data_IF_005816930314
#
_entry.id   IF_005816930314
#
_cell.length_a   1.000
_cell.length_b   1.000
_cell.length_c   1.000
_cell.angle_alpha   90.00
_cell.angle_beta   90.00
_cell.angle_gamma   90.00
#
_symmetry.space_group_name_H-M   'P 1'
#
loop_
_entity.id
_entity.type
_entity.pdbx_description
1 polymer ?
#
# COMPACT_ATOMS: atom_id res chain seq x y z
N UNK A 1 44.28 -5.73 4.82
CA UNK A 1 42.58 -5.96 3.77
C UNK A 1 42.10 -4.47 3.72
N UNK A 2 42.36 -3.81 2.53
CA UNK A 2 42.02 -2.79 1.99
C UNK A 2 41.01 -2.92 0.92
N UNK A 3 39.98 -2.23 0.65
CA UNK A 3 38.54 -3.03 0.09
C UNK A 3 39.34 -1.62 -1.33
N UNK A 4 38.91 -2.57 -2.92
CA UNK A 4 39.48 -2.03 -3.80
C UNK A 4 38.24 -1.00 -4.57
N UNK A 5 38.73 0.21 -5.13
CA UNK A 5 37.70 1.08 -5.89
C UNK A 5 36.79 0.69 -6.50
N UNK A 6 35.78 1.27 -6.93
CA UNK A 6 34.68 1.01 -7.55
C UNK A 6 34.50 1.64 -8.53
N UNK A 7 34.96 1.04 -9.72
CA UNK A 7 34.82 1.77 -11.34
C UNK A 7 33.57 1.99 -11.72
N UNK A 8 32.96 3.30 -12.07
CA UNK A 8 31.81 3.72 -12.30
C UNK A 8 31.81 3.46 -14.05
N UNK A 9 31.91 2.37 -14.72
CA UNK A 9 31.77 2.91 -16.21
C UNK A 9 31.65 1.62 -17.17
N UNK A 10 30.80 0.83 -16.91
CA UNK A 10 30.78 -0.64 -17.95
C UNK A 10 30.16 -0.49 -18.83
N UNK A 11 29.50 -0.59 -20.61
CA UNK A 11 28.63 -0.54 -21.05
C UNK A 11 27.44 -1.65 -21.07
N UNK A 12 26.37 -1.37 -20.56
CA UNK A 12 25.23 -2.65 -20.96
C UNK A 12 25.18 -3.06 -22.51
N UNK A 13 25.31 -4.04 -21.95
CA UNK A 13 25.36 -4.87 -23.55
C UNK A 13 23.79 -5.18 -23.79
N UNK A 14 23.38 -4.91 -24.37
CA UNK A 14 21.70 -5.12 -25.57
C UNK A 14 22.34 -6.32 -26.21
N UNK A 15 21.46 -7.66 -25.73
CA UNK A 15 21.55 -8.86 -26.64
C UNK A 15 20.08 -8.57 -27.62
N UNK A 16 20.30 -7.94 -28.87
CA UNK A 16 19.47 -7.66 -29.83
C UNK A 16 19.27 -9.29 -30.85
N UNK A 17 18.19 -10.27 -30.13
CA UNK A 17 17.59 -11.20 -30.87
C UNK A 17 16.44 -10.92 -31.82
N UNK A 18 16.32 -11.74 -32.65
CA UNK A 18 15.57 -11.18 -33.89
C UNK A 18 13.84 -11.55 -33.04
N UNK A 19 12.89 -10.30 -33.35
CA UNK A 19 12.01 -10.42 -33.18
C UNK A 19 11.10 -11.84 -33.77
N UNK A 20 10.52 -12.54 -32.99
CA UNK A 20 9.88 -13.69 -32.99
C UNK A 20 8.10 -13.04 -32.36
N UNK A 21 7.52 -12.53 -33.23
CA UNK A 21 6.21 -11.72 -33.07
C UNK A 21 5.40 -13.01 -33.51
N UNK A 22 5.21 -13.40 -31.57
CA UNK A 22 4.21 -14.65 -31.26
C UNK A 22 2.98 -14.11 -31.51
N UNK A 23 2.17 -14.24 -32.39
CA UNK A 23 0.36 -14.29 -32.36
C UNK A 23 -0.09 -15.06 -31.58
N UNK A 24 -0.11 -14.74 -30.25
CA UNK A 24 -1.09 -15.55 -29.52
C UNK A 24 -2.73 -15.49 -30.00
N UNK A 25 -3.25 -16.81 -30.35
CA UNK A 25 -4.70 -16.34 -30.69
C UNK A 25 -5.28 -15.81 -29.05
N UNK A 26 -5.57 -14.37 -29.48
CA UNK A 26 -6.36 -13.68 -28.18
C UNK A 26 -7.74 -14.83 -28.11
N UNK A 27 -7.77 -15.68 -27.39
CA UNK A 27 -9.13 -16.07 -26.25
C UNK A 27 -9.05 -15.55 -25.76
N UNK A 28 -10.49 -14.54 -26.25
CA UNK A 28 -11.28 -13.65 -25.16
C UNK A 28 -12.34 -14.41 -24.64
N UNK A 29 -11.45 -14.93 -23.02
CA UNK A 29 -11.92 -15.72 -21.66
C UNK A 29 -13.13 -14.07 -21.87
N UNK A 30 -14.04 -14.10 -22.17
CA UNK A 30 -15.30 -13.56 -21.98
C UNK A 30 -15.56 -14.56 -20.45
N UNK A 31 -15.35 -13.78 -19.34
CA UNK A 31 -15.59 -13.75 -18.43
C UNK A 31 -17.15 -13.20 -18.61
N UNK A 32 -18.04 -14.31 -18.62
CA UNK A 32 -19.33 -14.35 -18.97
C UNK A 32 -19.67 -13.59 -17.51
N UNK A 33 -19.60 -12.43 -16.87
CA UNK A 33 -20.52 -12.65 -15.59
C UNK A 33 -21.96 -13.43 -16.07
N UNK A 34 -22.55 -14.15 -15.17
CA UNK A 34 -23.69 -14.95 -14.76
C UNK A 34 -24.55 -13.68 -15.04
N UNK A 35 -25.44 -13.41 -15.74
CA UNK A 35 -26.46 -12.54 -15.58
C UNK A 35 -27.14 -12.74 -14.24
N UNK A 36 -26.95 -11.59 -13.29
CA UNK A 36 -27.13 -12.16 -11.81
C UNK A 36 -28.94 -12.04 -12.30
N UNK A 37 -29.74 -13.50 -11.65
CA UNK A 37 -31.05 -12.70 -11.74
C UNK A 37 -31.75 -11.66 -11.30
N UNK A 38 -32.81 -11.11 -11.65
CA UNK A 38 -33.09 -9.16 -11.10
C UNK A 38 -33.22 -9.27 -9.83
N UNK A 39 -32.73 -9.81 -8.92
CA UNK A 39 -32.51 -9.23 -7.78
C UNK A 39 -32.25 -8.27 -7.31
N UNK A 40 -33.45 -6.94 -6.70
CA UNK A 40 -32.77 -6.05 -6.37
C UNK A 40 -31.68 -5.06 -6.17
N UNK A 41 -31.25 -4.24 -6.81
CA UNK A 41 -29.90 -3.49 -6.59
C UNK A 41 -29.68 -3.15 -4.81
N UNK A 42 -28.49 -4.12 -4.55
CA UNK A 42 -28.06 -4.37 -3.05
C UNK A 42 -27.65 -2.74 -2.89
N UNK A 43 -28.40 -2.76 -1.31
CA UNK A 43 -27.97 -1.44 -0.82
C UNK A 43 -26.42 -1.30 -0.63
N UNK A 44 -25.59 -1.63 -1.34
CA UNK A 44 -24.05 -1.08 -1.33
C UNK A 44 -24.10 -0.06 -2.46
N UNK A 45 -23.65 0.78 -2.32
CA UNK A 45 -23.34 2.41 -3.13
C UNK A 45 -21.62 2.26 -3.21
N UNK A 46 -20.76 2.00 -4.01
CA UNK A 46 -19.56 2.53 -4.04
C UNK A 46 -19.26 3.63 -3.83
N UNK A 47 -20.03 4.89 -3.96
CA UNK A 47 -19.71 6.19 -3.72
C UNK A 47 -19.49 6.26 -1.88
N UNK A 48 -20.02 5.72 -1.11
CA UNK A 48 -19.81 5.20 0.02
C UNK A 48 -18.72 5.06 0.69
N UNK A 49 -17.93 4.15 0.21
CA UNK A 49 -17.04 3.65 -0.15
C UNK A 49 -15.66 4.00 0.28
N UNK A 50 -14.98 4.08 1.69
CA UNK A 50 -14.10 5.20 2.38
C UNK A 50 -13.06 4.19 3.06
N UNK A 51 -11.64 4.11 2.81
CA UNK A 51 -10.37 3.82 3.85
C UNK A 51 -10.48 4.67 4.64
N UNK A 52 -10.29 3.82 5.67
CA UNK A 52 -10.38 4.44 7.22
C UNK A 52 -8.87 4.60 8.24
N UNK A 53 -8.17 4.03 7.43
CA UNK A 53 -6.69 3.97 7.90
C UNK A 53 -5.81 5.01 7.77
N UNK A 54 -4.61 4.92 8.93
CA UNK A 54 -3.64 6.28 8.81
C UNK A 54 -2.28 5.79 9.48
N UNK A 55 -1.33 6.01 8.95
CA UNK A 55 -0.09 5.73 8.87
C UNK A 55 1.14 6.90 9.19
N UNK A 56 2.27 6.73 9.93
CA UNK A 56 2.70 7.67 10.05
C UNK A 56 4.00 7.86 10.67
N UNK A 57 5.02 8.37 10.74
CA UNK A 57 6.53 8.06 11.44
C UNK A 57 7.02 9.46 12.26
N UNK A 58 8.01 9.32 12.95
CA UNK A 58 8.32 10.71 13.55
C UNK A 58 10.36 10.27 13.76
N UNK A 59 10.83 11.04 13.61
CA UNK A 59 12.28 10.45 13.52
C UNK A 59 13.51 11.89 13.88
N UNK A 60 14.37 11.58 14.51
CA UNK A 60 15.70 12.69 14.67
C UNK A 60 16.47 12.35 13.91
N UNK A 61 17.21 13.64 13.38
CA UNK A 61 18.33 13.59 12.73
C UNK A 61 19.12 13.95 13.20
N UNK A 62 19.73 14.32 14.11
CA UNK A 62 20.90 14.02 14.89
C UNK A 62 21.55 12.79 15.60
N UNK A 63 21.21 11.56 15.37
CA UNK A 63 21.28 10.07 15.77
C UNK A 63 20.98 9.86 17.51
N UNK A 64 20.56 10.80 17.96
CA UNK A 64 20.45 10.74 19.42
C UNK A 64 19.10 9.88 19.61
N UNK A 65 19.22 8.52 20.68
CA UNK A 65 18.27 8.09 21.21
C UNK A 65 17.88 8.72 22.22
N UNK A 66 16.42 9.07 22.38
CA UNK A 66 15.52 10.44 22.70
C UNK A 66 14.06 10.05 22.72
N UNK A 67 13.29 9.53 24.38
CA UNK A 67 12.02 9.46 24.49
C UNK A 67 11.53 10.58 23.73
N UNK A 68 11.33 11.56 23.19
CA UNK A 68 10.86 12.44 23.03
C UNK A 68 10.03 11.75 21.39
N UNK A 69 10.78 11.07 20.66
CA UNK A 69 10.35 10.18 19.24
C UNK A 69 8.81 9.67 19.86
N UNK A 70 9.12 8.55 21.14
CA UNK A 70 7.99 7.97 21.46
C UNK A 70 6.45 9.04 21.96
N UNK A 71 6.99 9.91 22.62
CA UNK A 71 5.80 10.94 23.46
C UNK A 71 5.52 11.93 21.71
N UNK A 72 5.81 12.03 20.43
CA UNK A 72 5.45 12.33 19.24
C UNK A 72 4.75 11.05 18.70
N UNK A 73 5.07 10.34 18.62
CA UNK A 73 4.71 8.81 18.44
C UNK A 73 3.08 9.05 18.81
N UNK A 74 3.05 9.14 20.11
CA UNK A 74 1.49 8.64 20.61
C UNK A 74 0.82 9.94 20.55
N UNK A 75 1.54 11.06 20.43
CA UNK A 75 0.77 12.58 20.18
C UNK A 75 0.16 12.01 18.74
N UNK A 76 0.55 11.62 17.53
CA UNK A 76 0.57 11.58 16.62
C UNK A 76 -0.96 10.77 16.35
N UNK A 77 -0.68 9.32 16.71
CA UNK A 77 -1.64 8.00 17.08
C UNK A 77 -2.84 9.02 17.53
N UNK A 78 -2.64 9.59 18.46
CA UNK A 78 -4.28 10.03 19.19
C UNK A 78 -4.28 11.34 18.44
N UNK A 79 -3.88 11.46 17.49
CA UNK A 79 -4.61 12.51 15.97
C UNK A 79 -5.40 11.45 15.30
N UNK A 80 -5.10 10.32 15.14
CA UNK A 80 -5.68 9.69 13.96
C UNK A 80 -6.95 9.04 14.14
N UNK A 81 -7.72 9.34 15.63
CA UNK A 81 -8.70 8.51 16.32
C UNK A 81 -10.04 8.75 15.28
N UNK A 82 -10.16 10.04 14.55
CA UNK A 82 -10.74 10.01 13.61
C UNK A 82 -11.23 9.30 12.43
N UNK A 83 -10.00 8.56 12.08
CA UNK A 83 -10.10 7.54 11.20
C UNK A 83 -10.63 6.55 11.61
N UNK A 84 -10.10 5.83 12.58
CA UNK A 84 -10.24 4.69 13.16
C UNK A 84 -11.49 4.50 13.45
N UNK A 85 -11.71 3.20 13.26
CA UNK A 85 -13.25 2.00 13.49
C UNK A 85 -13.30 2.82 14.78
N UNK A 86 -14.57 3.00 15.45
CA UNK A 86 -15.03 3.27 16.70
C UNK A 86 -16.48 1.97 16.80
N UNK A 87 -16.27 1.07 18.26
CA UNK A 87 -16.92 0.08 18.83
C UNK A 87 -17.92 0.58 19.02
N UNK A 88 -19.30 -0.11 19.42
CA UNK A 88 -20.93 0.45 19.81
C UNK A 88 -20.52 1.08 21.22
N UNK A 89 -19.03 0.59 22.24
CA UNK A 89 -19.08 1.75 23.57
C UNK A 89 -18.38 2.68 23.96
N UNK A 90 -17.91 3.47 22.27
CA UNK A 90 -17.15 4.02 22.29
C UNK A 90 -15.28 4.41 22.86
N UNK A 91 -15.22 3.18 23.29
CA UNK A 91 -13.72 2.95 24.20
C UNK A 91 -13.13 2.12 23.32
N UNK A 92 -13.63 0.75 22.23
CA UNK A 92 -13.59 0.15 21.62
C UNK A 92 -13.14 0.56 19.99
N UNK A 93 -11.85 -0.10 19.78
CA UNK A 93 -11.81 0.32 18.15
C UNK A 93 -10.49 -1.21 17.48
N UNK A 94 -10.52 -0.88 16.41
CA UNK A 94 -9.84 -2.66 16.14
C UNK A 94 -8.40 -2.35 16.54
N UNK A 95 -7.53 -1.29 16.50
CA UNK A 95 -5.85 -1.58 16.93
C UNK A 95 -5.63 -0.34 16.44
N UNK A 96 -3.84 -0.36 17.25
CA UNK A 96 -3.53 1.12 16.95
C UNK A 96 -1.93 0.81 17.74
N UNK A 97 -0.55 1.17 16.94
CA UNK A 97 0.58 0.56 16.95
C UNK A 97 1.54 1.64 16.80
#
# INVERSE_FOLDING_TARGET
MEPAPRNPGGPVLFYAGPRTTITMPTRAHRHQTPARSAAAPGLYRPSFEHDSCGVGFVATLDRMPSRKVVSLGLSALARLIHRGAVGADARTGDGAG
#
